data_IF_202733281434
#
_entry.id   IF_202733281434
#
_cell.length_a   1.000
_cell.length_b   1.000
_cell.length_c   1.000
_cell.angle_alpha   90.00
_cell.angle_beta   90.00
_cell.angle_gamma   90.00
#
_symmetry.space_group_name_H-M   'P 1'
#
loop_
_entity.id
_entity.type
_entity.pdbx_description
1 polymer ?
#
# COMPACT_ATOMS: atom_id res chain seq x y z
N UNK A 1 -19.64 15.32 11.87
CA UNK A 1 -20.93 14.64 11.93
C UNK A 1 -20.82 14.62 9.77
N UNK A 2 -21.30 13.76 9.21
CA UNK A 2 -21.57 14.08 7.65
C UNK A 2 -21.76 15.13 7.19
N UNK A 3 -20.62 15.40 5.90
CA UNK A 3 -21.07 17.43 5.58
C UNK A 3 -22.38 17.13 4.54
N UNK A 4 -22.65 15.97 3.90
CA UNK A 4 -23.64 15.54 3.36
C UNK A 4 -24.86 14.90 3.39
N UNK A 5 -24.90 13.81 4.63
CA UNK A 5 -26.20 13.28 5.31
C UNK A 5 -26.90 14.07 6.41
N UNK A 6 -25.61 14.72 7.71
CA UNK A 6 -25.77 15.06 8.74
C UNK A 6 -25.98 13.86 9.98
N UNK A 7 -25.44 12.79 9.22
CA UNK A 7 -26.11 11.15 9.97
C UNK A 7 -27.27 11.04 9.57
N UNK A 8 -28.26 11.27 8.90
CA UNK A 8 -28.99 10.69 8.70
C UNK A 8 -29.62 9.92 7.87
N UNK A 9 -29.68 8.69 7.89
CA UNK A 9 -30.41 7.52 7.43
C UNK A 9 -29.63 7.04 5.83
N UNK A 10 -28.40 7.41 5.83
CA UNK A 10 -27.08 6.71 4.69
C UNK A 10 -27.59 7.70 3.54
N UNK A 11 -28.10 8.89 3.72
CA UNK A 11 -28.60 9.71 2.78
C UNK A 11 -27.45 10.47 1.78
N UNK A 12 -26.09 9.92 1.74
CA UNK A 12 -25.01 10.08 1.44
C UNK A 12 -24.66 8.98 0.03
N UNK A 13 -25.80 7.90 0.17
CA UNK A 13 -25.18 6.88 -1.05
C UNK A 13 -24.09 6.26 -0.82
N UNK A 14 -23.49 6.47 0.54
CA UNK A 14 -22.44 5.00 0.78
C UNK A 14 -22.77 3.74 1.21
N UNK A 15 -22.04 2.72 0.64
CA UNK A 15 -22.54 1.49 1.77
C UNK A 15 -22.32 1.51 2.91
N UNK A 16 -21.68 2.01 3.33
CA UNK A 16 -21.17 1.93 5.24
C UNK A 16 -20.65 3.49 5.35
N UNK A 17 -21.67 3.84 6.51
CA UNK A 17 -20.85 4.67 7.59
C UNK A 17 -19.78 5.00 8.37
N UNK A 18 -18.72 5.39 7.30
CA UNK A 18 -17.50 5.70 7.45
C UNK A 18 -17.19 6.22 9.41
N UNK A 19 -17.68 7.08 9.77
CA UNK A 19 -18.20 8.30 11.06
C UNK A 19 -18.30 7.10 11.89
N UNK A 20 -19.68 5.82 11.56
CA UNK A 20 -20.52 5.05 12.46
C UNK A 20 -19.33 4.04 12.86
N UNK A 21 -18.56 3.57 11.58
CA UNK A 21 -17.44 2.41 12.00
C UNK A 21 -16.86 2.48 13.02
N UNK A 22 -16.13 4.14 12.79
CA UNK A 22 -14.89 4.63 13.52
C UNK A 22 -15.63 4.36 14.47
N UNK A 23 -16.66 5.08 15.39
CA UNK A 23 -17.43 4.97 16.51
C UNK A 23 -17.58 3.85 17.27
N UNK A 24 -17.67 2.68 16.55
CA UNK A 24 -18.27 1.27 16.86
C UNK A 24 -16.91 0.72 16.94
N UNK A 25 -15.43 0.65 16.14
CA UNK A 25 -14.32 0.16 16.68
C UNK A 25 -13.77 0.98 17.59
N UNK A 26 -13.97 2.42 17.91
CA UNK A 26 -13.14 3.30 19.14
C UNK A 26 -13.93 2.93 20.07
N UNK A 27 -15.59 2.45 20.03
CA UNK A 27 -16.29 1.71 21.83
C UNK A 27 -15.57 0.42 21.78
N UNK A 28 -15.76 -0.23 20.74
CA UNK A 28 -14.81 -1.63 21.12
C UNK A 28 -13.34 -1.95 21.37
N UNK A 29 -12.50 -0.71 21.49
CA UNK A 29 -11.15 -0.83 21.44
C UNK A 29 -10.97 -0.26 22.92
N UNK A 30 -11.57 0.33 23.30
CA UNK A 30 -12.00 1.38 24.49
C UNK A 30 -10.85 0.99 25.90
N UNK A 31 -11.38 -0.34 26.42
CA UNK A 31 -11.00 -0.94 27.34
C UNK A 31 -9.88 -1.58 27.14
N UNK A 32 -9.48 -1.86 26.19
CA UNK A 32 -7.88 -2.66 25.51
C UNK A 32 -6.83 -1.48 25.78
N UNK A 33 -7.23 -0.27 25.56
CA UNK A 33 -6.36 1.19 25.54
C UNK A 33 -6.32 2.14 26.54
N UNK A 34 -7.49 1.67 27.90
CA UNK A 34 -7.34 2.37 28.97
C UNK A 34 -6.22 2.14 29.69
N UNK A 35 -4.94 2.00 29.43
CA UNK A 35 -3.63 1.54 29.90
C UNK A 35 -2.20 2.77 29.45
N UNK A 36 -1.35 2.21 30.12
CA UNK A 36 -0.76 3.46 29.72
C UNK A 36 1.09 2.14 28.83
N UNK A 37 0.76 0.65 29.57
CA UNK A 37 1.90 -0.36 29.59
C UNK A 37 1.11 -1.52 28.41
N UNK A 38 1.79 -1.60 27.68
CA UNK A 38 1.47 -2.79 26.44
C UNK A 38 3.03 -3.72 26.32
N UNK A 39 2.61 -4.86 25.86
CA UNK A 39 3.46 -5.94 26.00
C UNK A 39 3.21 -6.78 24.97
N UNK A 40 4.32 -7.23 24.23
CA UNK A 40 3.47 -7.94 23.32
C UNK A 40 4.86 -8.03 21.96
N UNK A 41 4.72 -9.05 20.95
CA UNK A 41 5.07 -9.69 19.58
C UNK A 41 4.36 -8.53 19.28
N UNK A 42 5.55 -7.24 18.81
CA UNK A 42 5.64 -6.00 17.31
C UNK A 42 5.51 -6.86 16.39
N UNK A 43 4.65 -6.64 15.69
CA UNK A 43 4.24 -7.22 14.39
C UNK A 43 5.52 -5.77 14.09
N UNK A 44 6.68 -6.10 13.33
CA UNK A 44 7.79 -5.15 13.13
C UNK A 44 7.49 -4.15 12.42
N UNK A 45 6.26 -3.31 12.99
CA UNK A 45 5.25 -2.08 12.41
C UNK A 45 5.46 -0.95 12.69
N UNK A 46 5.94 -0.31 11.90
CA UNK A 46 6.70 1.22 11.89
C UNK A 46 6.33 2.08 11.30
N UNK A 47 5.72 3.01 11.72
CA UNK A 47 5.17 4.15 10.98
C UNK A 47 5.94 5.54 11.06
N UNK A 48 6.02 6.16 9.83
CA UNK A 48 6.68 7.72 10.05
C UNK A 48 5.89 8.19 9.31
N UNK A 49 5.47 9.36 10.15
CA UNK A 49 4.39 10.54 9.24
C UNK A 49 4.95 11.43 9.12
N UNK A 50 4.54 12.32 8.22
CA UNK A 50 5.00 13.63 7.29
C UNK A 50 5.24 14.74 7.61
N UNK A 51 4.24 15.35 8.68
CA UNK A 51 3.87 16.07 9.38
C UNK A 51 5.40 16.53 10.30
N UNK A 52 5.70 17.98 9.80
CA UNK A 52 6.67 18.48 10.53
C UNK A 52 7.75 18.81 10.02
N UNK A 53 8.17 17.95 9.07
CA UNK A 53 8.93 17.33 8.20
C UNK A 53 10.19 18.96 8.54
N UNK A 54 11.32 19.21 8.37
CA UNK A 54 12.63 17.92 8.78
C UNK A 54 12.54 17.03 10.02
N UNK A 55 11.62 17.19 10.99
CA UNK A 55 11.38 16.88 12.84
C UNK A 55 10.13 16.34 12.40
N UNK A 56 10.41 14.93 12.06
CA UNK A 56 8.95 13.51 11.82
C UNK A 56 8.85 13.05 13.04
N UNK A 57 7.65 12.58 12.91
CA UNK A 57 6.94 11.45 14.29
C UNK A 57 7.17 9.84 13.84
N UNK A 58 7.92 9.09 14.53
CA UNK A 58 8.17 7.77 14.15
C UNK A 58 8.03 7.14 15.29
N UNK A 59 7.75 5.50 14.82
CA UNK A 59 7.11 4.88 16.56
C UNK A 59 6.60 3.52 16.20
N UNK A 60 7.06 2.68 16.79
CA UNK A 60 6.53 1.15 16.73
C UNK A 60 5.02 1.20 16.95
N UNK A 61 4.15 0.04 17.10
CA UNK A 61 2.82 -0.44 16.57
C UNK A 61 3.18 -1.84 17.91
N UNK A 62 2.67 -1.72 18.84
CA UNK A 62 2.40 -3.00 19.74
C UNK A 62 1.07 -3.68 19.53
N UNK A 63 0.71 -4.83 20.36
CA UNK A 63 -0.88 -5.39 20.09
C UNK A 63 -1.35 -4.56 21.22
N UNK A 64 -2.37 -4.52 21.17
CA UNK A 64 -3.42 -3.96 22.70
C UNK A 64 -3.76 -4.99 23.67
N UNK A 65 -3.80 -6.12 23.25
CA UNK A 65 -3.96 -7.37 23.98
C UNK A 65 -2.34 -7.97 23.86
N UNK A 66 -2.45 -9.14 25.10
CA UNK A 66 -1.42 -9.39 25.74
C UNK A 66 -1.60 -10.73 25.70
N UNK A 67 -2.63 -11.57 25.22
CA UNK A 67 -1.94 -12.76 24.79
C UNK A 67 -2.96 -12.65 23.49
N UNK A 68 -2.72 -13.82 22.61
CA UNK A 68 -3.06 -14.47 21.23
C UNK A 68 -4.41 -14.72 21.69
N UNK A 69 -5.05 -15.71 22.51
CA UNK A 69 -6.35 -15.99 22.74
C UNK A 69 -7.51 -15.29 22.94
N UNK A 70 -7.01 -13.83 23.70
CA UNK A 70 -7.90 -12.62 23.38
C UNK A 70 -8.05 -12.99 22.41
N UNK A 71 -7.87 -12.44 21.04
CA UNK A 71 -7.82 -12.46 19.57
C UNK A 71 -8.95 -13.24 19.17
N UNK A 72 -9.26 -14.07 19.55
CA UNK A 72 -10.14 -15.24 19.12
C UNK A 72 -11.35 -14.63 19.49
N UNK A 73 -11.85 -14.21 20.86
CA UNK A 73 -12.41 -13.83 21.53
C UNK A 73 -12.75 -12.03 20.56
N UNK A 74 -12.12 -11.42 20.17
CA UNK A 74 -12.21 -10.28 19.74
C UNK A 74 -12.61 -10.54 18.13
N UNK A 75 -12.52 -11.24 17.62
CA UNK A 75 -12.75 -11.87 16.23
C UNK A 75 -14.16 -12.35 15.90
N UNK A 76 -14.56 -13.83 16.86
CA UNK A 76 -15.39 -14.13 16.78
C UNK A 76 -17.22 -13.46 16.88
N UNK A 77 -17.09 -12.01 17.72
CA UNK A 77 -18.09 -11.46 17.66
C UNK A 77 -18.69 -10.92 16.48
N UNK A 78 -18.08 -11.30 15.15
CA UNK A 78 -18.83 -10.36 14.19
C UNK A 78 -18.84 -11.02 12.51
N UNK A 79 -17.66 -12.47 13.00
CA UNK A 79 -17.87 -13.44 11.85
C UNK A 79 -18.36 -14.78 11.56
N UNK A 80 -19.40 -14.77 10.60
CA UNK A 80 -19.86 -15.88 10.41
C UNK A 80 -18.59 -17.02 10.00
N UNK A 81 -17.21 -16.51 10.29
CA UNK A 81 -16.48 -17.71 10.11
C UNK A 81 -16.06 -18.61 11.18
N UNK A 82 -16.70 -19.43 11.04
CA UNK A 82 -16.38 -20.32 11.71
C UNK A 82 -14.63 -20.95 11.75
N UNK A 83 -13.94 -20.75 12.40
CA UNK A 83 -12.38 -20.58 12.49
C UNK A 83 -12.49 -21.72 13.49
N UNK A 84 -12.62 -22.77 12.18
CA UNK A 84 -12.54 -24.55 12.96
C UNK A 84 -10.58 -24.08 12.79
N UNK A 85 -10.17 -23.97 13.75
CA UNK A 85 -8.35 -24.40 14.03
C UNK A 85 -7.99 -24.00 15.15
N UNK A 86 -7.23 -23.73 16.51
CA UNK A 86 -6.77 -23.87 17.29
C UNK A 86 -5.29 -23.48 16.54
N UNK A 87 -5.35 -23.12 15.57
CA UNK A 87 -3.97 -22.63 14.99
C UNK A 87 -3.62 -20.91 15.78
N UNK A 88 -2.39 -20.92 16.05
CA UNK A 88 -1.97 -19.55 16.51
C UNK A 88 -2.04 -18.13 15.64
N UNK A 89 -2.95 -17.53 15.90
CA UNK A 89 -3.20 -16.46 15.39
C UNK A 89 -1.96 -15.81 14.59
N UNK A 90 -1.23 -15.59 13.40
CA UNK A 90 -0.02 -15.23 12.82
C UNK A 90 -0.16 -13.35 13.22
N UNK A 91 0.54 -12.49 13.77
CA UNK A 91 0.30 -11.44 14.01
C UNK A 91 0.96 -10.56 13.04
N UNK A 92 1.43 -11.00 12.37
CA UNK A 92 2.04 -10.48 10.96
C UNK A 92 0.52 -9.99 9.88
N UNK A 93 -0.63 -10.85 10.31
CA UNK A 93 -1.73 -10.18 9.63
C UNK A 93 -2.36 -8.82 10.21
N UNK A 94 -1.90 -8.71 11.51
CA UNK A 94 -2.28 -6.92 11.54
C UNK A 94 -1.42 -6.03 11.11
N UNK A 95 -0.83 -6.17 9.93
CA UNK A 95 0.07 -5.25 9.39
C UNK A 95 0.24 -5.38 7.54
N UNK A 96 0.64 -7.07 7.87
CA UNK A 96 1.03 -7.31 6.22
C UNK A 96 -0.50 -7.23 5.17
N UNK A 97 -0.19 -6.24 4.18
CA UNK A 97 -0.98 -6.36 3.18
C UNK A 97 -1.22 -7.68 2.63
N UNK A 98 0.23 -8.44 2.33
CA UNK A 98 -0.59 -9.64 1.36
C UNK A 98 -1.14 -10.40 2.32
N UNK A 99 -1.32 -10.48 3.66
CA UNK A 99 -2.05 -11.31 4.16
C UNK A 99 -3.84 -10.70 4.31
N UNK A 100 -3.98 -9.62 3.11
CA UNK A 100 -5.44 -8.62 3.42
C UNK A 100 -6.43 -9.06 2.52
N UNK A 101 -5.55 -9.54 0.96
CA UNK A 101 -6.19 -10.10 -0.05
C UNK A 101 -7.73 -10.52 0.28
N UNK A 102 -8.04 -11.73 0.77
CA UNK A 102 -9.21 -11.95 1.41
C UNK A 102 -10.04 -11.30 3.05
N UNK A 103 -9.64 -10.44 2.89
CA UNK A 103 -9.97 -9.63 4.51
C UNK A 103 -11.07 -8.21 3.84
N UNK A 104 -11.98 -8.55 4.41
CA UNK A 104 -13.09 -7.20 4.25
C UNK A 104 -12.40 -6.12 4.70
N UNK A 105 -12.86 -4.62 4.38
CA UNK A 105 -12.60 -3.00 4.57
C UNK A 105 -12.83 -3.34 6.46
N UNK A 106 -13.91 -3.80 6.75
CA UNK A 106 -14.23 -3.48 8.35
C UNK A 106 -13.13 -4.82 9.10
N UNK A 107 -12.73 -6.03 8.75
CA UNK A 107 -11.80 -6.94 8.86
C UNK A 107 -10.32 -5.75 9.30
N UNK A 108 -9.82 -5.18 8.32
CA UNK A 108 -8.70 -4.53 7.98
C UNK A 108 -8.49 -3.42 9.04
N UNK A 109 -9.72 -2.57 9.22
CA UNK A 109 -9.80 -1.73 10.37
C UNK A 109 -9.85 -2.39 11.58
N UNK A 110 -10.12 -3.42 12.00
CA UNK A 110 -10.34 -3.89 12.72
C UNK A 110 -8.97 -4.53 13.30
N UNK A 111 -8.41 -5.27 12.57
CA UNK A 111 -6.70 -5.36 12.67
C UNK A 111 -5.93 -4.61 12.82
N UNK A 112 -5.98 -3.52 12.21
CA UNK A 112 -5.48 -2.32 12.87
C UNK A 112 -5.56 -1.59 13.96
N UNK A 113 -6.92 -1.76 14.46
CA UNK A 113 -7.35 -1.19 15.78
C UNK A 113 -6.74 -1.71 17.20
N UNK A 114 -6.34 -3.08 16.78
CA UNK A 114 -6.01 -3.96 17.46
C UNK A 114 -4.33 -3.27 17.69
N UNK A 115 -3.27 -2.45 17.45
CA UNK A 115 -2.52 -2.15 17.35
C UNK A 115 -2.55 -0.66 17.76
N UNK A 116 -1.69 0.14 19.01
CA UNK A 116 -1.34 0.79 19.43
C UNK A 116 0.38 1.30 19.26
N UNK A 117 0.25 2.69 18.67
CA UNK A 117 1.39 3.02 18.39
C UNK A 117 1.94 4.21 19.35
N UNK A 118 3.33 4.06 19.97
CA UNK A 118 4.29 5.19 20.92
C UNK A 118 4.69 5.51 19.78
N UNK A 119 4.61 7.57 19.89
CA UNK A 119 5.29 7.99 19.23
C UNK A 119 6.30 9.28 19.50
N UNK A 120 7.01 9.11 18.73
CA UNK A 120 8.40 10.72 19.12
C UNK A 120 8.64 10.82 18.28
N UNK A 121 9.34 12.23 18.66
CA UNK A 121 10.10 13.12 17.37
C UNK A 121 11.10 12.86 17.56
N UNK A 122 11.58 13.10 15.79
CA UNK A 122 13.01 12.11 15.42
C UNK A 122 13.14 13.59 14.60
N UNK A 123 14.60 13.67 14.17
CA UNK A 123 14.99 14.41 12.77
C UNK A 123 15.15 13.19 11.48
N UNK A 124 15.01 14.08 10.52
CA UNK A 124 14.85 12.64 9.05
C UNK A 124 16.93 12.48 8.98
N UNK A 125 16.97 13.11 9.57
CA UNK A 125 19.03 12.95 9.82
C UNK A 125 19.16 12.02 10.70
N UNK A 126 19.43 10.83 10.58
CA UNK A 126 19.76 9.88 12.14
C UNK A 126 20.90 10.70 12.44
N UNK A 127 22.13 10.92 11.72
CA UNK A 127 23.01 11.38 12.47
C UNK A 127 23.03 12.73 13.43
N UNK A 128 21.57 13.46 12.96
CA UNK A 128 21.50 14.85 14.20
C UNK A 128 20.69 14.16 15.26
N UNK A 129 19.87 12.93 15.25
CA UNK A 129 19.64 12.82 16.78
C UNK A 129 20.63 12.16 17.38
N UNK A 130 21.62 12.13 17.15
CA UNK A 130 22.68 11.80 18.20
C UNK A 130 23.65 12.89 18.67
N UNK A 131 23.16 14.41 18.15
CA UNK A 131 24.04 15.67 18.64
C UNK A 131 23.03 16.72 19.48
N UNK A 132 21.96 15.93 19.69
CA UNK A 132 20.70 16.95 20.51
C UNK A 132 20.68 16.43 21.72
N UNK A 133 21.39 17.43 22.50
CA UNK A 133 21.53 17.05 24.66
C UNK A 133 20.44 17.31 24.77
N UNK A 134 19.33 17.71 23.92
CA UNK A 134 18.16 17.88 25.17
C UNK A 134 16.92 16.49 24.48
N UNK A 135 17.18 15.69 23.87
CA UNK A 135 16.75 14.56 23.66
C UNK A 135 17.50 12.87 23.46
N UNK A 136 18.19 12.61 24.61
CA UNK A 136 18.97 11.65 25.04
C UNK A 136 18.44 10.52 24.87
N UNK A 137 17.48 10.37 25.58
CA UNK A 137 16.38 9.22 25.49
C UNK A 137 15.82 9.07 24.14
N UNK A 138 15.51 9.95 23.15
CA UNK A 138 15.65 9.57 21.58
C UNK A 138 15.87 8.28 20.88
N UNK A 139 17.39 8.53 21.46
CA UNK A 139 18.61 8.32 20.60
C UNK A 139 18.20 6.52 20.95
N UNK A 140 18.37 6.35 21.81
CA UNK A 140 18.37 4.42 22.50
C UNK A 140 16.60 4.27 21.56
N UNK A 141 15.63 5.38 21.61
CA UNK A 141 14.75 4.57 20.84
C UNK A 141 14.29 4.21 19.31
N UNK A 142 14.97 5.32 18.73
CA UNK A 142 15.94 5.04 17.16
C UNK A 142 16.51 4.07 17.01
N UNK A 143 17.45 3.50 17.44
CA UNK A 143 18.34 2.15 17.58
C UNK A 143 17.39 1.32 17.55
N UNK A 144 16.21 0.92 18.65
CA UNK A 144 15.40 -0.42 19.09
C UNK A 144 14.54 -0.43 17.98
N UNK A 145 14.12 0.76 17.16
CA UNK A 145 13.53 1.30 16.42
C UNK A 145 13.59 -0.04 15.22
N UNK A 146 14.53 1.04 15.05
CA UNK A 146 15.33 0.36 13.59
C UNK A 146 16.02 -1.11 13.56
N UNK A 147 16.16 -1.69 15.23
CA UNK A 147 16.64 -2.72 14.90
C UNK A 147 15.58 -4.12 14.43
N UNK A 148 14.04 -3.42 15.73
CA UNK A 148 13.22 -4.29 15.30
C UNK A 148 12.48 -4.24 13.66
N UNK A 149 12.78 -3.04 12.79
CA UNK A 149 12.35 -2.65 11.56
C UNK A 149 13.41 -3.79 10.46
N UNK A 150 14.59 -4.49 11.21
CA UNK A 150 15.15 -5.03 10.29
C UNK A 150 15.22 -6.73 10.99
N UNK A 151 14.05 -6.82 11.94
CA UNK A 151 13.26 -8.03 12.09
C UNK A 151 13.06 -8.84 10.66
N UNK A 152 12.63 -10.10 10.35
CA UNK A 152 11.82 -10.63 9.37
C UNK A 152 10.45 -10.92 10.37
N UNK A 153 10.57 -11.38 11.89
CA UNK A 153 9.57 -12.01 12.41
C UNK A 153 9.34 -11.00 13.29
N UNK A 154 7.68 -11.09 13.86
CA UNK A 154 7.41 -10.31 15.26
C UNK A 154 8.73 -10.58 16.19
N UNK A 155 8.82 -9.28 16.86
CA UNK A 155 10.01 -9.46 18.33
C UNK A 155 8.87 -8.48 19.46
N UNK A 156 9.04 -9.77 20.01
CA UNK A 156 8.02 -9.00 22.00
C UNK A 156 9.03 -8.03 22.32
N UNK A 157 8.39 -6.85 23.01
CA UNK A 157 8.78 -5.49 22.67
C UNK A 157 7.50 -5.48 24.02
N UNK A 158 8.46 -4.48 25.11
CA UNK A 158 7.78 -3.65 26.20
C UNK A 158 7.55 -1.88 25.61
N UNK A 159 6.25 -1.23 26.10
CA UNK A 159 6.24 0.16 25.52
C UNK A 159 5.26 0.81 26.94
N UNK A 160 5.94 1.57 27.10
CA UNK A 160 5.09 3.00 28.21
C UNK A 160 4.99 3.65 27.33
N UNK A 161 3.54 4.37 27.88
CA UNK A 161 3.21 5.32 26.80
C UNK A 161 3.15 6.33 27.70
N UNK A 162 3.30 7.89 27.55
CA UNK A 162 2.71 8.97 29.03
C UNK A 162 1.48 8.95 28.86
N UNK A 163 0.72 9.07 28.33
CA UNK A 163 -1.03 9.12 28.62
C UNK A 163 -1.70 7.49 28.47
N UNK A 164 -2.58 7.91 28.63
CA UNK A 164 -3.40 6.27 28.12
C UNK A 164 -3.84 7.02 26.76
N UNK A 165 -3.69 6.25 25.39
CA UNK A 165 -3.66 6.56 24.04
C UNK A 165 -4.87 6.13 23.86
N UNK A 166 -5.59 7.46 22.65
CA UNK A 166 -6.38 8.12 22.06
C UNK A 166 -6.73 7.13 20.83
N UNK A 167 -7.75 6.94 20.58
CA UNK A 167 -8.03 6.05 19.44
C UNK A 167 -8.17 7.01 18.47
N UNK A 168 -7.79 7.62 17.41
CA UNK A 168 -7.29 8.07 16.29
C UNK A 168 -7.47 7.04 14.94
N UNK A 169 -8.48 6.72 14.52
CA UNK A 169 -8.39 6.00 13.05
C UNK A 169 -8.12 7.10 12.34
N UNK A 170 -6.64 7.66 11.77
CA UNK A 170 -6.39 7.78 10.86
C UNK A 170 -6.91 7.12 9.27
N UNK A 171 -7.70 7.87 8.82
CA UNK A 171 -7.76 7.39 7.02
C UNK A 171 -7.11 7.96 6.11
N UNK A 172 -6.09 7.43 5.18
CA UNK A 172 -5.23 7.56 4.30
C UNK A 172 -5.07 7.02 3.21
N UNK A 173 -5.18 7.42 1.63
CA UNK A 173 -5.65 7.12 0.33
C UNK A 173 -4.13 6.14 0.63
N UNK A 174 -3.03 6.08 0.97
CA UNK A 174 -1.73 5.68 0.84
C UNK A 174 -1.42 5.16 1.68
N UNK A 175 -1.88 5.21 3.02
CA UNK A 175 -1.42 4.46 4.01
C UNK A 175 -2.27 3.59 4.85
N UNK A 176 -2.26 2.56 5.67
CA UNK A 176 -3.36 1.23 6.19
C UNK A 176 -3.62 2.72 7.37
N UNK A 177 -4.96 2.35 7.75
CA UNK A 177 -5.51 2.58 8.93
C UNK A 177 -4.71 2.86 10.29
N UNK A 178 -4.67 3.66 10.99
CA UNK A 178 -3.94 3.74 12.30
C UNK A 178 -4.53 3.85 13.29
N UNK A 179 -4.58 2.71 14.26
CA UNK A 179 -4.99 2.14 15.56
C UNK A 179 -4.89 3.51 16.57
N UNK A 180 -4.50 3.31 18.34
CA UNK A 180 -4.86 3.91 18.83
C UNK A 180 -3.13 4.61 18.79
N UNK A 181 -3.05 5.98 19.80
CA UNK A 181 -1.89 6.65 19.41
C UNK A 181 -1.60 7.63 20.68
N UNK A 182 -0.29 7.27 21.37
CA UNK A 182 0.01 8.59 21.77
C UNK A 182 1.91 8.86 22.30
N UNK A 183 2.28 9.71 22.77
CA UNK A 183 3.69 10.16 22.90
C UNK A 183 4.43 8.80 23.90
N UNK A 184 5.02 8.23 23.41
CA UNK A 184 6.45 7.23 23.67
C UNK A 184 6.98 7.66 25.18
N UNK A 185 6.79 7.36 25.78
CA UNK A 185 7.80 7.34 27.34
C UNK A 185 9.09 6.35 27.36
N UNK A 186 8.84 5.36 27.52
CA UNK A 186 9.72 4.25 27.20
C UNK A 186 9.38 2.74 26.11
N UNK A 187 10.52 2.59 25.07
CA UNK A 187 10.87 1.39 24.61
C UNK A 187 12.10 0.67 24.60
N UNK A 188 11.37 -0.74 25.21
CA UNK A 188 12.92 -1.84 25.01
C UNK A 188 12.16 -2.91 23.98
N UNK A 189 13.10 -3.88 23.82
CA UNK A 189 13.37 -5.12 23.07
C UNK A 189 13.50 -6.29 23.90
N UNK A 190 11.95 -7.05 24.09
CA UNK A 190 12.46 -8.21 24.91
C UNK A 190 12.73 -9.27 24.46
N UNK A 191 12.95 -9.63 23.07
CA UNK A 191 13.31 -10.63 22.39
C UNK A 191 14.56 -10.20 21.39
N UNK A 192 15.72 -10.92 20.99
CA UNK A 192 16.46 -10.99 20.15
C UNK A 192 15.97 -10.34 18.76
N UNK A 193 16.16 -9.97 17.63
CA UNK A 193 15.45 -9.49 16.71
C UNK A 193 15.92 -10.50 15.78
N UNK A 194 15.09 -11.10 14.55
CA UNK A 194 15.71 -12.20 13.74
C UNK A 194 15.80 -11.46 12.42
N UNK A 195 17.22 -10.66 11.76
CA UNK A 195 18.30 -9.84 11.36
C UNK A 195 18.83 -11.04 10.28
N UNK A 196 17.96 -11.22 8.41
CA UNK A 196 19.01 -11.92 7.91
C UNK A 196 20.41 -11.30 7.41
N UNK A 197 21.22 -12.44 6.96
CA UNK A 197 22.76 -11.82 6.86
C UNK A 197 23.05 -10.68 5.95
N UNK A 198 21.81 -10.83 4.62
CA UNK A 198 21.67 -10.52 3.58
C UNK A 198 20.84 -8.96 4.07
N UNK A 199 19.84 -8.37 4.76
CA UNK A 199 19.59 -7.08 5.37
C UNK A 199 21.29 -6.34 6.23
N UNK A 200 21.27 -6.84 6.78
CA UNK A 200 22.61 -6.99 7.65
C UNK A 200 23.46 -6.45 6.98
N UNK A 201 24.29 -7.47 6.27
CA UNK A 201 24.91 -6.29 4.92
C UNK A 201 24.63 -5.19 4.22
N UNK A 202 23.54 -5.28 3.69
CA UNK A 202 23.07 -3.94 3.05
C UNK A 202 22.96 -2.72 3.83
N UNK A 203 22.37 -3.01 5.27
CA UNK A 203 22.57 -1.71 6.24
C UNK A 203 23.69 -1.23 6.78
N UNK A 204 24.57 -2.24 6.43
CA UNK A 204 25.75 -2.11 7.13
C UNK A 204 27.28 -1.67 6.19
N UNK A 205 26.14 -1.74 4.53
CA UNK A 205 27.36 -1.55 3.91
C UNK A 205 27.07 -0.19 3.14
N UNK A 206 28.20 0.52 2.39
CA UNK A 206 28.09 1.95 1.63
C UNK A 206 27.77 1.77 0.51
N UNK A 207 26.05 1.55 0.44
CA UNK A 207 25.23 1.13 -0.72
C UNK A 207 24.78 2.60 -0.86
N UNK A 208 24.33 2.67 -2.63
CA UNK A 208 22.97 3.67 -2.64
C UNK A 208 22.04 3.13 -2.67
N UNK A 209 20.70 3.93 -2.21
CA UNK A 209 19.69 3.18 -1.72
C UNK A 209 18.75 2.52 -2.84
N UNK A 210 19.09 2.65 -3.94
CA UNK A 210 18.51 1.74 -5.09
C UNK A 210 19.14 0.86 -5.23
N UNK A 211 20.61 0.65 -5.20
CA UNK A 211 21.79 -0.60 -5.20
C UNK A 211 21.55 -1.57 -4.19
N UNK A 212 20.80 -0.98 -2.89
CA UNK A 212 20.20 -1.89 -1.78
C UNK A 212 19.26 -2.06 -1.68
N UNK A 213 18.42 -1.54 -2.28
CA UNK A 213 16.62 -1.81 -2.76
C UNK A 213 16.54 -3.24 -3.64
N UNK A 214 17.66 -3.04 -4.85
CA UNK A 214 17.29 -4.21 -5.46
C UNK A 214 18.09 -5.58 -5.44
N UNK A 215 19.01 -5.27 -4.78
CA UNK A 215 19.74 -5.97 -3.95
C UNK A 215 18.84 -6.88 -2.97
N UNK A 216 18.25 -6.21 -1.92
CA UNK A 216 17.02 -7.20 -1.54
C UNK A 216 16.33 -7.35 -2.21
N UNK A 217 15.12 -6.61 -2.81
CA UNK A 217 14.05 -7.41 -3.74
C UNK A 217 14.38 -8.68 -4.47
N UNK A 218 15.79 -8.68 -5.65
CA UNK A 218 16.54 -9.76 -6.18
C UNK A 218 16.98 -10.82 -5.35
N UNK A 219 17.33 -10.52 -3.70
CA UNK A 219 17.31 -11.71 -2.99
C UNK A 219 15.78 -12.37 -2.56
N UNK A 220 14.43 -11.96 -3.30
CA UNK A 220 13.04 -12.44 -2.71
C UNK A 220 12.43 -12.01 -1.65
N UNK A 221 12.99 -10.49 -0.90
CA UNK A 221 12.61 -10.10 0.05
C UNK A 221 11.05 -9.61 -0.34
N UNK A 222 10.45 -9.34 0.98
CA UNK A 222 9.40 -8.74 0.65
C UNK A 222 9.08 -7.10 0.58
N UNK A 223 8.39 -6.63 -0.68
CA UNK A 223 8.26 -5.35 -0.86
C UNK A 223 8.43 -4.51 0.26
N UNK A 224 7.22 -4.93 1.00
CA UNK A 224 6.70 -4.25 2.16
C UNK A 224 8.01 -4.32 3.56
N UNK A 225 8.96 -4.79 3.47
CA UNK A 225 9.84 -5.39 4.34
C UNK A 225 11.03 -4.13 3.72
N UNK A 226 11.20 -3.64 2.24
CA UNK A 226 12.07 -2.91 2.12
C UNK A 226 11.75 -1.78 2.18
N UNK A 227 10.43 -1.34 1.89
CA UNK A 227 9.70 0.11 2.50
C UNK A 227 10.19 0.10 3.92
N UNK A 228 9.66 -0.74 4.74
CA UNK A 228 10.30 -0.50 6.16
C UNK A 228 11.62 -0.16 6.51
N UNK A 229 12.55 -0.86 6.21
CA UNK A 229 13.87 -0.61 5.57
C UNK A 229 14.19 0.73 5.27
N UNK A 230 13.39 1.55 4.15
CA UNK A 230 13.79 2.73 3.92
C UNK A 230 13.56 3.93 4.64
N UNK A 231 11.96 3.69 5.14
CA UNK A 231 11.44 4.19 6.17
C UNK A 231 12.22 4.65 7.72
N UNK A 232 12.61 3.83 7.66
CA UNK A 232 13.43 3.79 9.36
C UNK A 232 14.86 4.24 8.96
N UNK A 233 15.19 5.13 7.87
CA UNK A 233 16.50 5.12 7.83
C UNK A 233 17.70 4.38 7.55
N UNK A 234 17.23 3.36 6.71
CA UNK A 234 18.87 1.92 7.07
C UNK A 234 19.10 2.13 5.94
N UNK A 235 18.71 2.54 4.96
CA UNK A 235 19.15 2.32 3.49
C UNK A 235 19.62 3.61 2.27
N UNK A 236 20.64 3.72 1.92
CA UNK A 236 21.20 4.59 1.29
C UNK A 236 22.25 5.22 2.07
N UNK A 237 23.45 5.67 1.23
CA UNK A 237 24.41 6.36 1.67
C UNK A 237 24.60 7.43 3.04
N UNK A 238 23.41 8.33 2.53
CA UNK A 238 23.13 9.07 2.95
C UNK A 238 22.01 8.61 4.02
N UNK A 239 21.65 8.24 5.11
CA UNK A 239 20.47 7.22 6.04
C UNK A 239 20.49 8.51 6.48
N UNK A 240 18.68 8.72 5.99
CA UNK A 240 17.94 9.84 6.15
C UNK A 240 16.66 8.55 6.85
N UNK A 241 15.70 8.93 7.60
CA UNK A 241 13.79 8.43 8.06
C UNK A 241 13.37 9.33 7.00
N UNK A 242 12.53 8.45 6.50
CA UNK A 242 11.72 8.95 5.14
C UNK A 242 9.98 8.63 5.19
N UNK A 243 9.16 9.77 4.85
CA UNK A 243 8.11 9.23 5.82
C UNK A 243 7.63 8.17 5.01
N UNK A 244 6.56 6.89 5.34
CA UNK A 244 6.18 5.77 5.22
C UNK A 244 5.85 5.69 3.70
N UNK A 245 4.65 7.03 3.58
CA UNK A 245 4.12 7.05 2.37
C UNK A 245 4.88 7.40 0.87
N UNK A 246 6.36 8.31 1.04
CA UNK A 246 7.14 8.78 0.44
C UNK A 246 8.35 7.20 0.02
N UNK A 247 8.22 6.49 1.45
CA UNK A 247 8.97 5.09 1.28
C UNK A 247 8.02 4.09 -0.01
N UNK A 248 6.91 3.87 0.19
CA UNK A 248 6.24 3.16 -0.47
C UNK A 248 6.60 3.79 -2.24
N UNK A 249 5.80 4.63 -2.71
CA UNK A 249 6.46 5.41 -3.57
C UNK A 249 7.67 5.10 -4.29
N UNK A 250 9.00 5.68 -3.40
CA UNK A 250 10.60 5.42 -3.32
C UNK A 250 10.76 4.03 -4.01
N UNK A 251 10.65 2.92 -3.18
CA UNK A 251 10.28 1.70 -3.82
C UNK A 251 9.69 0.93 -4.99
N UNK A 252 8.65 1.21 -4.63
CA UNK A 252 7.81 1.39 -5.66
C UNK A 252 8.63 1.86 -7.27
N UNK A 253 8.62 2.85 -7.40
CA UNK A 253 9.36 3.91 -8.45
C UNK A 253 10.57 3.01 -8.78
N UNK A 254 11.70 3.01 -7.83
CA UNK A 254 13.03 2.85 -7.90
C UNK A 254 12.78 0.96 -8.76
N UNK A 255 12.21 -0.46 -8.17
CA UNK A 255 12.00 -1.42 -8.45
C UNK A 255 11.22 -1.70 -10.20
N UNK A 256 10.51 -0.68 -10.01
CA UNK A 256 9.04 -0.63 -11.24
C UNK A 256 10.57 0.04 -12.48
N UNK A 257 11.68 1.23 -12.33
CA UNK A 257 12.57 1.18 -13.11
C UNK A 257 12.82 0.94 -13.27
N UNK A 258 13.68 -0.07 -12.62
CA UNK A 258 14.63 -1.31 -13.15
C UNK A 258 13.82 -2.63 -14.00
N UNK A 259 13.35 -2.80 -13.24
CA UNK A 259 12.50 -4.01 -14.10
C UNK A 259 11.74 -3.73 -15.88
N UNK A 260 11.41 -2.06 -15.34
CA UNK A 260 10.91 -1.44 -17.36
C UNK A 260 12.31 -1.56 -18.06
N UNK A 261 13.47 -1.69 -17.79
CA UNK A 261 15.22 -1.66 -18.57
C UNK A 261 14.86 -3.06 -19.03
N UNK A 262 14.61 -3.56 -18.33
CA UNK A 262 15.22 -5.57 -18.86
C UNK A 262 13.63 -5.63 -19.41
N UNK A 263 12.69 -5.19 -19.60
CA UNK A 263 10.93 -5.34 -20.04
C UNK A 263 11.02 -4.75 -21.45
N UNK A 264 11.67 -4.02 -21.56
CA UNK A 264 11.62 -3.23 -22.80
C UNK A 264 12.50 -3.49 -23.76
N UNK A 265 13.18 -4.66 -23.01
CA UNK A 265 14.53 -5.79 -24.23
C UNK A 265 13.81 -6.81 -24.71
N UNK A 266 12.40 -7.17 -24.26
CA UNK A 266 12.14 -8.68 -24.41
C UNK A 266 11.22 -8.31 -25.44
N UNK A 267 10.44 -9.77 -26.00
CA UNK A 267 9.78 -9.85 -27.06
C UNK A 267 8.43 -9.40 -27.19
N UNK A 268 7.52 -8.55 -27.57
CA UNK A 268 6.13 -8.62 -27.88
C UNK A 268 5.52 -9.29 -27.89
N UNK A 269 4.62 -9.50 -26.63
CA UNK A 269 3.16 -9.51 -26.88
C UNK A 269 2.65 -10.08 -27.80
N UNK A 270 1.23 -11.35 -28.64
CA UNK A 270 1.49 -11.54 -29.55
C UNK A 270 -0.14 -11.04 -29.96
N UNK A 271 -0.75 -11.06 -28.86
CA UNK A 271 -2.28 -10.47 -28.95
C UNK A 271 -2.39 -9.56 -28.28
N UNK A 272 -3.91 -8.89 -28.20
CA UNK A 272 -4.37 -7.80 -27.22
C UNK A 272 -5.02 -9.05 -26.02
N UNK A 273 -4.67 -8.56 -24.41
CA UNK A 273 -5.14 -9.58 -23.52
C UNK A 273 -5.56 -8.91 -22.58
N UNK A 274 -7.05 -9.16 -22.37
CA UNK A 274 -7.42 -8.41 -21.26
C UNK A 274 -8.04 -9.03 -19.52
N UNK A 275 -7.33 -8.22 -18.79
CA UNK A 275 -7.31 -9.10 -17.44
C UNK A 275 -8.00 -8.32 -16.24
N UNK A 276 -8.61 -8.90 -15.57
CA UNK A 276 -9.80 -8.06 -14.53
C UNK A 276 -9.65 -8.68 -13.15
N UNK A 277 -9.73 -8.41 -12.00
CA UNK A 277 -9.92 -8.68 -10.74
C UNK A 277 -10.99 -7.15 -10.15
N UNK A 278 -11.32 -7.91 -8.99
CA UNK A 278 -11.58 -6.82 -7.79
C UNK A 278 -11.29 -7.30 -6.25
N UNK A 279 -11.16 -6.12 -5.79
CA UNK A 279 -10.52 -6.00 -4.18
C UNK A 279 -11.01 -4.91 -3.59
N UNK A 280 -11.35 -5.54 -2.32
CA UNK A 280 -12.26 -4.04 -1.52
C UNK A 280 -13.42 -2.88 -2.29
N UNK A 281 -14.12 -3.48 -3.21
CA UNK A 281 -14.90 -2.68 -3.87
C UNK A 281 -14.12 -1.55 -5.00
N UNK A 282 -12.58 -2.10 -5.21
CA UNK A 282 -12.18 -1.58 -6.08
C UNK A 282 -11.96 -2.73 -7.56
N UNK A 283 -12.53 -2.57 -9.07
CA UNK A 283 -12.42 -2.90 -9.87
C UNK A 283 -11.10 -2.79 -10.92
N UNK A 284 -10.31 -3.56 -11.19
CA UNK A 284 -9.36 -3.49 -12.17
C UNK A 284 -9.33 -4.34 -13.27
N UNK A 285 -9.08 -3.19 -14.50
CA UNK A 285 -9.06 -4.17 -15.76
C UNK A 285 -7.32 -3.83 -16.22
N UNK A 286 -7.05 -4.47 -17.15
CA UNK A 286 -5.80 -4.36 -17.54
C UNK A 286 -5.56 -4.82 -19.01
N UNK A 287 -5.30 -4.10 -20.15
CA UNK A 287 -5.13 -4.18 -21.39
C UNK A 287 -3.81 -4.29 -21.50
N UNK A 288 -3.15 -5.72 -21.98
CA UNK A 288 -1.70 -5.16 -22.75
C UNK A 288 -2.29 -5.06 -24.00
N UNK A 289 -1.11 -4.67 -25.21
CA UNK A 289 -1.54 -4.45 -25.83
C UNK A 289 -0.37 -4.69 -27.00
N UNK A 290 -0.28 -5.36 -28.14
CA UNK A 290 0.97 -6.21 -28.59
C UNK A 290 2.16 -4.99 -29.56
N UNK A 291 2.40 -4.41 -28.41
CA UNK A 291 2.93 -2.63 -29.49
C UNK A 291 4.34 -2.89 -28.17
N UNK A 292 5.36 -1.74 -28.34
CA UNK A 292 6.65 -1.77 -27.53
C UNK A 292 6.19 -0.70 -26.15
N UNK A 293 7.21 -1.11 -25.34
CA UNK A 293 6.40 -0.79 -24.05
C UNK A 293 5.97 0.83 -24.07
N UNK A 294 5.25 1.06 -23.07
CA UNK A 294 4.59 2.13 -22.88
C UNK A 294 3.42 1.79 -21.61
N UNK A 295 3.44 2.85 -20.73
CA UNK A 295 2.26 2.79 -19.66
C UNK A 295 1.33 3.74 -19.07
N UNK A 296 0.08 3.48 -18.74
CA UNK A 296 -0.69 4.17 -18.57
C UNK A 296 -1.66 3.75 -17.25
N UNK A 297 -1.98 4.52 -16.32
CA UNK A 297 -3.01 4.22 -15.35
C UNK A 297 -3.62 5.22 -15.37
N UNK A 298 -5.32 5.16 -15.06
CA UNK A 298 -6.57 5.40 -15.28
C UNK A 298 -7.10 5.17 -14.47
N UNK A 299 -8.17 5.81 -13.36
CA UNK A 299 -8.89 5.74 -12.10
C UNK A 299 -10.14 6.47 -12.35
N UNK A 300 -11.08 6.27 -11.58
CA UNK A 300 -12.57 7.01 -11.68
C UNK A 300 -13.17 6.66 -10.34
N UNK A 301 -13.71 7.55 -9.58
CA UNK A 301 -14.06 7.48 -8.57
C UNK A 301 -15.78 7.92 -9.06
N UNK A 302 -16.23 6.32 -8.89
CA UNK A 302 -17.81 6.36 -9.40
C UNK A 302 -18.73 7.16 -8.48
N UNK A 303 -19.90 7.65 -8.55
CA UNK A 303 -20.95 8.19 -8.54
C UNK A 303 -21.09 7.16 -6.77
N UNK A 304 -21.45 7.84 -5.88
CA UNK A 304 -21.85 7.39 -4.23
C UNK A 304 -20.19 6.78 -3.49
N UNK A 305 -19.18 7.06 -4.37
CA UNK A 305 -17.79 6.36 -3.97
C UNK A 305 -17.51 7.58 -2.92
N UNK A 306 -16.16 7.73 -1.61
CA UNK A 306 -15.94 8.45 -1.55
C UNK A 306 -15.33 9.84 -1.84
N UNK A 307 -14.45 9.81 -2.91
CA UNK A 307 -14.25 10.99 -3.64
C UNK A 307 -15.08 11.09 -5.11
N UNK A 308 -16.47 10.45 -4.93
CA UNK A 308 -16.91 10.15 -6.41
C UNK A 308 -17.73 11.71 -6.72
N UNK A 309 -17.85 12.24 -7.96
CA UNK A 309 -18.65 13.35 -8.09
C UNK A 309 -19.73 13.18 -8.23
N UNK A 310 -20.82 13.84 -8.36
CA UNK A 310 -22.32 13.82 -8.52
C UNK A 310 -22.73 13.95 -9.83
N UNK A 311 -22.45 14.88 -10.63
CA UNK A 311 -22.68 15.43 -12.20
C UNK A 311 -21.56 14.11 -13.44
N UNK A 312 -20.57 13.86 -13.28
CA UNK A 312 -20.19 13.62 -14.70
C UNK A 312 -19.17 12.55 -14.08
N UNK A 313 -18.53 11.58 -14.29
CA UNK A 313 -17.06 10.83 -14.46
C UNK A 313 -16.36 11.18 -14.98
N UNK A 314 -15.16 11.70 -13.73
CA UNK A 314 -13.67 12.39 -14.07
C UNK A 314 -12.91 11.04 -13.84
N UNK A 315 -12.27 11.04 -15.39
CA UNK A 315 -11.32 9.73 -15.69
C UNK A 315 -10.11 10.68 -15.21
N UNK A 316 -9.38 10.23 -14.11
CA UNK A 316 -7.97 10.92 -14.46
C UNK A 316 -6.84 10.17 -14.78
N UNK A 317 -5.63 10.13 -14.69
CA UNK A 317 -4.86 9.04 -15.60
C UNK A 317 -3.02 9.97 -15.91
N UNK A 318 -2.21 8.96 -15.62
CA UNK A 318 -0.74 9.42 -15.65
C UNK A 318 -0.07 8.46 -16.67
N UNK A 319 0.88 9.21 -17.40
CA UNK A 319 1.45 8.26 -18.58
C UNK A 319 2.65 8.18 -18.76
N UNK A 320 3.26 7.21 -18.80
CA UNK A 320 5.27 7.18 -19.34
C UNK A 320 4.77 6.36 -21.01
N UNK A 321 5.96 6.77 -21.44
CA UNK A 321 6.09 6.25 -22.64
C UNK A 321 7.70 5.23 -21.96
N UNK A 322 8.33 4.61 -23.41
CA UNK A 322 9.09 4.06 -23.67
C UNK A 322 10.66 4.66 -22.81
N UNK A 323 10.72 6.02 -22.84
CA UNK A 323 12.19 6.99 -21.96
C UNK A 323 11.12 7.25 -20.52
N UNK A 324 10.33 6.59 -19.99
CA UNK A 324 9.98 6.68 -18.72
C UNK A 324 8.93 8.17 -18.00
N UNK A 325 8.50 8.59 -17.37
CA UNK A 325 7.77 9.50 -16.92
C UNK A 325 8.66 10.88 -16.75
N UNK A 326 8.41 11.75 -17.67
CA UNK A 326 8.58 13.27 -17.56
C UNK A 326 7.98 14.08 -16.30
N UNK A 327 8.89 14.21 -15.24
CA UNK A 327 8.68 14.38 -14.33
C UNK A 327 7.63 13.55 -13.11
N UNK A 328 7.14 14.62 -12.53
CA UNK A 328 6.47 13.78 -11.40
C UNK A 328 5.09 13.16 -11.63
N UNK A 329 4.53 12.34 -11.54
CA UNK A 329 3.17 11.74 -11.29
C UNK A 329 2.49 12.40 -11.01
N UNK A 330 1.39 13.26 -11.56
CA UNK A 330 0.13 14.29 -11.01
C UNK A 330 -0.84 14.01 -10.39
N UNK A 331 -1.66 12.78 -11.33
CA UNK A 331 -3.29 13.18 -10.91
C UNK A 331 -3.74 11.13 -10.13
N UNK A 332 -2.65 10.65 -10.11
CA UNK A 332 -2.94 9.39 -9.81
C UNK A 332 -1.91 8.96 -8.42
N UNK A 333 -0.91 9.55 -8.23
CA UNK A 333 0.22 9.36 -7.41
C UNK A 333 0.76 7.91 -7.14
N UNK A 334 0.63 7.66 -5.94
CA UNK A 334 0.87 6.17 -5.32
C UNK A 334 0.45 4.91 -6.10
N UNK A 335 -0.86 5.48 -6.83
CA UNK A 335 -1.52 4.24 -7.70
C UNK A 335 -0.91 3.93 -8.94
N UNK A 336 -0.57 4.94 -9.19
CA UNK A 336 0.34 5.21 -10.54
C UNK A 336 1.73 4.00 -10.61
N UNK A 337 2.73 4.26 -9.45
CA UNK A 337 3.80 3.16 -9.05
C UNK A 337 3.23 1.85 -8.81
N UNK A 338 2.59 1.54 -7.60
CA UNK A 338 1.80 0.19 -7.61
C UNK A 338 1.46 -0.07 -8.77
N UNK A 339 0.66 0.28 -9.73
CA UNK A 339 -0.06 -0.59 -10.60
C UNK A 339 0.76 -0.79 -11.21
N UNK A 340 1.83 0.08 -11.67
CA UNK A 340 3.00 -0.40 -12.76
C UNK A 340 3.86 -1.49 -12.56
N UNK A 341 4.40 -0.72 -11.31
CA UNK A 341 5.12 -2.73 -10.28
C UNK A 341 4.42 -3.68 -11.08
N UNK A 342 3.40 -3.82 -10.35
CA UNK A 342 2.55 -4.92 -10.79
C UNK A 342 2.61 -5.58 -11.89
N UNK A 343 2.31 -4.76 -12.96
CA UNK A 343 2.45 -5.30 -14.37
C UNK A 343 3.72 -5.58 -14.77
N UNK A 344 4.80 -4.65 -14.15
CA UNK A 344 5.91 -5.32 -14.71
C UNK A 344 6.61 -6.15 -14.47
N UNK A 345 6.38 -6.67 -12.89
CA UNK A 345 6.86 -8.12 -12.55
C UNK A 345 6.34 -9.14 -13.35
N UNK A 346 5.31 -8.98 -13.61
CA UNK A 346 4.59 -10.08 -14.42
C UNK A 346 4.68 -10.39 -16.14
N UNK A 347 5.28 -9.12 -16.85
CA UNK A 347 5.85 -8.99 -17.93
C UNK A 347 6.82 -9.54 -17.61
N UNK A 348 7.92 -9.31 -16.89
CA UNK A 348 9.66 -9.32 -16.68
C UNK A 348 9.61 -11.09 -16.18
N UNK A 349 8.51 -11.47 -15.33
CA UNK A 349 8.35 -13.00 -15.37
C UNK A 349 8.32 -13.91 -16.78
N UNK A 350 6.95 -13.32 -17.69
CA UNK A 350 6.95 -13.89 -18.34
C UNK A 350 8.12 -13.58 -19.72
N UNK A 351 8.90 -12.89 -19.83
CA UNK A 351 9.98 -12.33 -20.70
C UNK A 351 8.91 -11.78 -21.54
N UNK A 352 8.22 -10.86 -21.82
CA UNK A 352 7.81 -10.23 -22.70
C UNK A 352 7.48 -9.22 -22.10
N UNK A 353 7.20 -7.89 -23.55
CA UNK A 353 6.80 -6.41 -22.89
C UNK A 353 5.49 -6.11 -24.12
N UNK A 354 4.63 -5.21 -23.77
CA UNK A 354 3.31 -4.73 -23.84
C UNK A 354 3.41 -3.42 -23.89
N UNK A 355 2.71 -2.34 -24.71
CA UNK A 355 1.71 -1.46 -23.82
C UNK A 355 0.69 -1.98 -23.12
N UNK A 356 0.83 -1.25 -22.14
CA UNK A 356 -0.08 -1.59 -20.68
C UNK A 356 -1.35 -0.25 -20.69
N UNK A 357 -2.64 -0.74 -20.38
CA UNK A 357 -3.47 0.26 -19.71
C UNK A 357 -4.29 -0.21 -18.80
N UNK A 358 -3.81 0.30 -17.63
CA UNK A 358 -4.58 -0.24 -16.30
C UNK A 358 -5.67 0.72 -15.62
N UNK A 359 -6.77 0.44 -15.88
CA UNK A 359 -8.57 1.17 -15.29
C UNK A 359 -8.77 0.93 -13.70
N UNK A 360 -8.78 1.91 -13.47
CA UNK A 360 -9.34 1.21 -11.80
C UNK A 360 -10.83 1.72 -12.06
N UNK A 361 -12.33 1.11 -11.58
CA UNK A 361 -13.29 1.93 -10.97
C UNK A 361 -12.95 1.73 -9.27
N UNK A 362 -13.22 3.24 -8.55
CA UNK A 362 -13.84 3.04 -7.43
C UNK A 362 -15.13 2.49 -6.87
N UNK A 363 -15.41 1.78 -6.55
CA UNK A 363 -17.09 1.78 -5.64
C UNK A 363 -17.18 2.29 -5.02
N UNK A 364 -18.96 2.38 -4.67
CA UNK A 364 -19.39 2.97 -3.04
C UNK A 364 -19.05 1.99 -2.43
N UNK A 365 -18.58 0.80 -2.52
CA UNK A 365 -18.35 -0.24 -1.35
C UNK A 365 -16.41 -0.19 -1.16
N UNK A 366 -15.79 0.72 -2.02
CA UNK A 366 -14.77 1.19 -0.99
C UNK A 366 -15.18 2.33 0.13
N UNK A 367 -15.56 2.27 0.72
CA UNK A 367 -16.31 3.11 1.83
C UNK A 367 -15.30 3.75 3.11
N UNK A 368 -13.91 3.11 3.14
CA UNK A 368 -13.25 3.51 3.70
C UNK A 368 -11.64 3.25 2.84
N UNK A 369 -10.66 4.07 3.02
CA UNK A 369 -9.50 4.33 2.35
C UNK A 369 -8.76 3.07 3.42
N UNK A 370 -7.94 2.12 2.33
CA UNK A 370 -7.01 1.40 3.09
C UNK A 370 -5.66 1.17 3.22
N UNK A 371 -5.43 2.33 2.16
CA UNK A 371 -4.17 2.59 1.79
C UNK A 371 -3.91 2.55 -0.22
N UNK A 372 -2.36 2.43 -0.39
CA UNK A 372 -1.55 2.04 -1.81
C UNK A 372 -1.86 0.86 -2.12
N UNK A 373 -1.74 -0.19 -0.95
CA UNK A 373 -1.31 -1.56 -0.98
C UNK A 373 -2.54 -2.32 -1.66
N UNK A 374 -3.85 -2.72 -1.54
CA UNK A 374 -4.82 -2.42 -2.39
C UNK A 374 -4.62 -2.59 -4.08
N UNK A 375 -4.38 -1.43 -4.34
CA UNK A 375 -3.89 -1.09 -6.10
C UNK A 375 -2.67 -2.20 -6.23
N UNK A 376 -1.86 -1.76 -5.38
CA UNK A 376 -0.36 -3.05 -5.53
C UNK A 376 -1.38 -4.58 -5.99
N UNK A 377 -2.20 -4.58 -4.54
CA UNK A 377 -3.03 -6.49 -4.58
C UNK A 377 -3.39 -6.49 -6.06
N UNK A 378 -4.52 -5.64 -5.92
CA UNK A 378 -5.44 -5.66 -6.83
C UNK A 378 -5.21 -5.79 -8.49
N UNK A 379 -4.19 -5.13 -8.70
CA UNK A 379 -3.79 -5.47 -9.98
C UNK A 379 -2.45 -6.60 -9.95
N UNK A 380 -1.53 -6.99 -9.33
CA UNK A 380 -0.97 -7.90 -9.62
C UNK A 380 -2.17 -9.42 -9.14
N UNK A 381 -3.42 -9.45 -8.28
CA UNK A 381 -4.55 -10.25 -8.46
C UNK A 381 -5.18 -10.54 -9.64
N UNK A 382 -5.08 -9.41 -10.63
CA UNK A 382 -6.01 -9.45 -12.00
C UNK A 382 -4.69 -9.77 -12.64
N UNK A 383 -3.43 -9.58 -13.07
CA UNK A 383 -2.37 -10.35 -14.27
C UNK A 383 -1.98 -11.27 -13.25
N UNK A 384 -2.24 -12.13 -12.16
CA UNK A 384 -2.07 -13.41 -12.22
C UNK A 384 -3.08 -14.37 -12.84
N UNK A 385 -4.45 -13.70 -12.12
CA UNK A 385 -5.70 -14.38 -12.80
C UNK A 385 -5.63 -14.79 -14.31
N UNK A 386 -6.53 -15.76 -14.78
CA UNK A 386 -7.12 -15.79 -16.01
C UNK A 386 -7.46 -14.67 -17.09
N UNK A 387 -6.63 -14.25 -18.45
CA UNK A 387 -7.30 -13.45 -18.52
C UNK A 387 -8.92 -13.80 -19.26
N UNK A 388 -9.56 -12.71 -19.00
CA UNK A 388 -10.92 -12.34 -19.80
C UNK A 388 -11.28 -12.61 -20.94
N UNK A 389 -10.07 -12.37 -21.68
CA UNK A 389 -10.65 -11.57 -23.43
C UNK A 389 -8.74 -11.98 -24.02
N UNK A 390 -9.11 -12.32 -24.96
CA UNK A 390 -7.72 -12.24 -25.59
C UNK A 390 -8.22 -12.09 -27.30
N UNK A 391 -7.65 -10.54 -27.75
CA UNK A 391 -8.34 -10.59 -29.18
C UNK A 391 -6.87 -10.35 -30.23
N UNK A 392 -7.23 -10.14 -31.07
CA UNK A 392 -6.96 -9.63 -32.79
C UNK A 392 -6.53 -7.67 -32.72
N UNK A 393 -7.72 -7.56 -32.61
CA UNK A 393 -7.27 -5.76 -32.62
C UNK A 393 -7.74 -5.13 -31.57
N UNK A 394 -7.58 -3.81 -31.51
CA UNK A 394 -8.00 -2.92 -30.35
C UNK A 394 -9.29 -2.67 -29.91
N UNK A 395 -10.16 -2.86 -31.71
CA UNK A 395 -11.36 -2.67 -31.28
C UNK A 395 -12.41 -3.44 -30.44
N UNK A 396 -11.96 -4.87 -30.96
CA UNK A 396 -12.60 -5.97 -30.27
C UNK A 396 -12.46 -6.16 -29.22
N UNK A 397 -10.91 -5.85 -28.48
CA UNK A 397 -10.35 -6.03 -27.17
C UNK A 397 -11.14 -4.74 -26.47
N UNK A 398 -11.08 -3.36 -27.14
CA UNK A 398 -12.21 -2.26 -26.41
C UNK A 398 -13.50 -2.54 -26.15
N UNK A 399 -14.58 -3.46 -27.01
CA UNK A 399 -16.29 -4.04 -27.11
C UNK A 399 -16.21 -4.95 -25.27
N UNK A 400 -15.22 -5.86 -25.88
CA UNK A 400 -14.76 -6.93 -25.05
C UNK A 400 -14.52 -5.65 -23.14
N UNK A 401 -14.07 -5.32 -23.40
CA UNK A 401 -13.19 -4.09 -21.95
C UNK A 401 -15.09 -4.01 -21.30
N UNK A 402 -15.59 -3.14 -22.60
CA UNK A 402 -17.13 -2.04 -22.49
C UNK A 402 -18.06 -3.13 -21.62
N UNK A 403 -17.78 -4.32 -22.18
CA UNK A 403 -18.86 -5.40 -21.23
C UNK A 403 -18.48 -5.41 -19.75
N UNK A 404 -17.92 -5.17 -19.81
CA UNK A 404 -17.24 -5.16 -18.26
C UNK A 404 -17.03 -3.45 -16.98
N UNK A 405 -16.85 -2.45 -17.73
CA UNK A 405 -17.10 -1.24 -17.39
C UNK A 405 -18.40 -0.37 -16.91
N UNK A 406 -18.28 0.22 -15.98
CA UNK A 406 -19.31 0.71 -15.23
C UNK A 406 -19.50 2.27 -16.25
N UNK A 407 -18.63 2.78 -16.21
CA UNK A 407 -17.95 4.28 -17.25
C UNK A 407 -18.02 3.85 -18.29
N UNK A 408 -18.71 4.22 -19.10
CA UNK A 408 -18.52 4.05 -20.53
C UNK A 408 -17.28 4.04 -21.41
N UNK A 409 -17.05 3.22 -22.17
CA UNK A 409 -15.61 2.62 -22.53
C UNK A 409 -14.74 4.31 -23.00
N UNK A 410 -16.08 5.27 -23.77
CA UNK A 410 -15.12 6.48 -24.94
C UNK A 410 -14.87 7.40 -23.85
N UNK A 411 -15.39 7.33 -22.36
CA UNK A 411 -14.79 8.61 -21.71
C UNK A 411 -13.19 8.13 -21.20
N UNK A 412 -12.88 6.49 -20.94
CA UNK A 412 -11.30 6.10 -21.00
C UNK A 412 -10.40 6.36 -21.86
N UNK A 413 -11.10 6.50 -23.12
CA UNK A 413 -10.62 6.71 -24.49
C UNK A 413 -10.18 8.30 -24.70
N UNK A 414 -10.94 9.01 -24.51
CA UNK A 414 -11.03 10.30 -24.82
C UNK A 414 -9.79 11.26 -23.54
N UNK A 415 -9.60 10.42 -22.13
CA UNK A 415 -8.57 10.76 -21.35
C UNK A 415 -7.21 10.34 -22.30
N UNK A 416 -7.25 8.98 -22.48
CA UNK A 416 -5.92 7.54 -22.69
C UNK A 416 -4.84 8.40 -23.57
N UNK A 417 -3.42 8.61 -23.82
CA UNK A 417 -3.19 8.89 -24.33
C UNK A 417 -2.64 7.75 -25.04
N UNK A 418 -1.91 6.27 -24.73
CA UNK A 418 -2.16 5.51 -25.38
C UNK A 418 -3.26 4.59 -26.35
N UNK A 419 -4.39 4.60 -25.59
CA UNK A 419 -5.15 4.30 -26.82
C UNK A 419 -5.77 5.07 -27.78
N UNK A 420 -5.53 6.57 -27.46
CA UNK A 420 -5.37 7.53 -29.00
C UNK A 420 -4.68 7.39 -30.04
N UNK A 421 -3.22 7.17 -29.45
CA UNK A 421 -1.98 6.91 -30.64
C UNK A 421 -2.05 5.81 -30.93
N UNK A 422 -2.44 4.47 -30.32
CA UNK A 422 -3.21 3.15 -31.18
C UNK A 422 -3.98 3.28 -31.77
N UNK A 423 -4.59 3.69 -31.53
CA UNK A 423 -6.30 3.99 -32.80
C UNK A 423 -5.65 4.73 -33.93
N UNK A 424 -4.85 5.56 -34.09
CA UNK A 424 -4.25 6.84 -34.81
C UNK A 424 -2.56 5.87 -35.57
N UNK A 425 -2.41 4.54 -35.38
CA UNK A 425 -1.47 4.15 -35.66
C UNK A 425 -1.61 2.96 -36.62
N UNK A 426 -1.48 3.20 -38.18
CA UNK A 426 -1.34 1.54 -38.75
C UNK A 426 -0.53 1.06 -38.92
N UNK A 427 -0.11 -0.24 -38.54
CA UNK A 427 0.97 -0.80 -38.90
C UNK A 427 1.95 -0.32 -40.77
N UNK A 428 3.20 -0.26 -40.62
CA UNK A 428 3.59 -0.49 -41.72
C UNK A 428 3.68 -1.37 -42.21
N UNK A 429 2.91 -2.32 -41.72
CA UNK A 429 2.65 -3.24 -42.57
C UNK A 429 1.52 -4.18 -43.01
N UNK A 430 0.54 -2.88 -43.04
CA UNK A 430 -0.65 -2.51 -43.00
C UNK A 430 -0.88 -2.10 -44.72
N UNK A 431 0.36 -1.28 -45.13
CA UNK A 431 0.59 -0.70 -46.50
C UNK A 431 1.56 -1.12 -46.93
N UNK A 432 2.25 -2.18 -46.93
CA UNK A 432 2.97 -3.03 -47.34
C UNK A 432 2.18 -4.52 -48.15
#
# INVERSE_FOLDING_TARGET
MCSICKGRKNLCGRSKCLILQKFRISKKFKGLIEKKEFFGASPPSLFVGEYGYPKVRIGPMLPTFGDVEQVNELLNENTNTNIESKSEFDISKLENPKNWTNSSIDEIMHYRSMLVMGETKSNVKVENNYRDANLPTSTKYIDNIQEIAMSIKPVDSEMKLLKNPKMVLGMSSYTSPMGAKENLLKFDIAENPKIPKKTDSVVNDELKALEGVMSLYNSGFDEYYIIKLLSTGLMGVDKKIVPTKWSITAVQDMIGKELRKEVIGYNVINNYELYHAELLGNRYFILLIPDLYAFEAMEVWLKGSLYGRVAEYHVCGDYEGIKGLKGYVKETAGAFHASRLSVMENLHKRKKQAKIVVIREITPDYYAPVGVWQIRQGVKLAMDSKKIGEFDTLKSALLGLEQYLIVPVDKYVEKSKILKITNRQTLLEQFL
#
